data_IF_048446499787
#
_entry.id   IF_048446499787
#
_cell.length_a   1.000
_cell.length_b   1.000
_cell.length_c   1.000
_cell.angle_alpha   90.00
_cell.angle_beta   90.00
_cell.angle_gamma   90.00
#
_symmetry.space_group_name_H-M   'P 1'
#
loop_
_entity.id
_entity.type
_entity.pdbx_description
1 polymer ?
#
# COMPACT_ATOMS: atom_id res chain seq x y z
N UNK A 1 9.88 5.05 10.06
CA UNK A 1 9.71 3.59 9.17
C UNK A 1 7.89 3.54 8.47
N UNK A 2 8.38 2.88 7.15
CA UNK A 2 7.63 2.61 6.16
C UNK A 2 7.17 1.42 5.85
N UNK A 3 6.09 0.84 5.89
CA UNK A 3 5.80 -0.44 5.38
C UNK A 3 4.55 -0.55 4.63
N UNK A 4 5.42 -1.96 3.94
CA UNK A 4 4.51 -1.85 2.51
C UNK A 4 3.36 -2.48 2.59
N UNK A 5 2.15 -1.97 2.77
CA UNK A 5 0.44 -2.79 2.98
C UNK A 5 0.23 -3.05 1.50
N UNK A 6 -0.88 -3.04 1.11
CA UNK A 6 -1.49 -3.66 0.28
C UNK A 6 -3.18 -2.67 0.28
N UNK A 7 -3.73 -2.19 -1.11
CA UNK A 7 -5.28 -1.83 -1.17
C UNK A 7 -6.18 -3.12 -1.00
N UNK A 8 -5.91 -4.34 -1.00
CA UNK A 8 -6.10 -5.57 -0.69
C UNK A 8 -6.72 -5.91 0.72
N UNK A 9 -5.84 -5.21 1.64
CA UNK A 9 -6.40 -5.64 2.96
C UNK A 9 -7.68 -4.66 2.98
N UNK A 10 -8.26 -3.48 2.71
CA UNK A 10 -9.29 -2.90 2.81
C UNK A 10 -10.04 -3.78 2.14
N UNK A 11 -10.26 -3.87 0.50
CA UNK A 11 -10.87 -4.73 -0.29
C UNK A 11 -11.59 -6.18 0.38
N UNK A 12 -10.29 -7.14 1.17
CA UNK A 12 -10.50 -7.90 1.25
C UNK A 12 -10.40 -9.08 0.06
N UNK A 13 -9.54 -8.47 -0.82
CA UNK A 13 -9.31 -9.60 -1.74
C UNK A 13 -9.88 -11.06 -2.53
N UNK A 14 -11.46 -10.77 -2.14
CA UNK A 14 -12.36 -11.74 -2.48
C UNK A 14 -12.12 -12.58 -3.79
N UNK A 15 -12.11 -14.34 -3.51
CA UNK A 15 -11.73 -15.88 -3.88
C UNK A 15 -10.86 -15.61 -4.37
N UNK A 16 -9.18 -15.09 -4.80
CA UNK A 16 -8.24 -15.49 -5.08
C UNK A 16 -7.11 -15.02 -3.90
N UNK A 17 -7.37 -13.92 -3.19
CA UNK A 17 -6.36 -13.00 -2.89
C UNK A 17 -6.92 -12.85 -1.16
N UNK A 18 -7.78 -13.80 -0.78
CA UNK A 18 -7.99 -13.35 0.46
C UNK A 18 -7.15 -13.45 1.80
N UNK A 19 -6.21 -14.44 1.51
CA UNK A 19 -5.28 -14.99 2.43
C UNK A 19 -4.30 -13.90 2.34
N UNK A 20 -3.70 -13.21 1.36
CA UNK A 20 -3.27 -11.56 1.22
C UNK A 20 -3.73 -10.71 1.54
N UNK A 21 -5.05 -10.63 1.47
CA UNK A 21 -5.39 -9.07 2.17
C UNK A 21 -5.46 -9.50 3.64
N UNK A 22 -5.86 -10.62 4.38
CA UNK A 22 -5.47 -10.97 5.47
C UNK A 22 -4.33 -10.57 6.16
N UNK A 23 -2.98 -11.00 5.40
CA UNK A 23 -1.58 -10.86 5.90
C UNK A 23 -1.17 -9.14 5.79
N UNK A 24 -1.71 -8.71 4.50
CA UNK A 24 -1.41 -7.05 4.43
C UNK A 24 -2.12 -6.56 5.38
N UNK A 25 -3.24 -7.10 5.63
CA UNK A 25 -4.39 -6.35 7.02
C UNK A 25 -3.87 -6.44 8.08
N UNK A 26 -2.77 -7.31 8.85
CA UNK A 26 -2.08 -7.01 9.87
C UNK A 26 -1.00 -6.79 9.54
N UNK A 27 -0.26 -5.89 8.62
CA UNK A 27 0.54 -5.01 8.69
C UNK A 27 -0.27 -3.70 8.88
N UNK A 28 -1.62 -3.15 8.24
CA UNK A 28 -2.18 -2.18 8.86
C UNK A 28 -2.00 -1.93 10.28
N UNK A 29 -2.41 -3.63 11.01
CA UNK A 29 -2.91 -3.23 12.33
C UNK A 29 -1.76 -2.90 13.29
N UNK A 30 -0.69 -4.07 12.58
CA UNK A 30 1.32 -3.84 12.77
C UNK A 30 1.51 -2.31 13.14
N UNK A 31 1.36 -1.26 12.45
CA UNK A 31 1.69 -0.25 11.64
C UNK A 31 1.25 0.69 13.15
N UNK A 32 -0.19 0.43 12.30
CA UNK A 32 -0.88 1.47 13.83
C UNK A 32 -0.35 1.14 15.03
N UNK A 33 -0.30 -0.07 15.71
CA UNK A 33 0.22 -0.08 16.74
C UNK A 33 1.51 0.30 17.35
N UNK A 34 2.95 -0.15 16.07
CA UNK A 34 3.90 0.83 16.35
C UNK A 34 3.97 1.91 16.13
N UNK A 35 3.40 2.75 15.74
CA UNK A 35 3.07 4.34 15.72
C UNK A 35 2.88 4.49 16.61
N UNK A 36 1.60 4.28 18.02
CA UNK A 36 1.68 4.80 19.34
C UNK A 36 2.22 4.11 20.25
N UNK A 37 2.90 2.96 19.99
CA UNK A 37 4.48 2.69 20.88
C UNK A 37 6.10 3.71 20.66
N UNK A 38 6.10 4.12 19.45
CA UNK A 38 7.63 4.11 19.46
C UNK A 38 7.32 5.99 18.90
N UNK A 39 5.98 6.77 19.00
CA UNK A 39 6.06 7.88 19.03
C UNK A 39 6.87 9.16 19.95
N UNK A 40 6.20 8.48 21.50
CA UNK A 40 7.00 8.71 22.32
C UNK A 40 8.67 8.84 22.68
N UNK A 41 9.40 7.80 21.44
CA UNK A 41 10.51 8.05 20.85
C UNK A 41 11.11 8.91 19.63
N UNK A 42 10.21 9.27 19.23
CA UNK A 42 10.46 10.23 17.95
C UNK A 42 10.59 9.22 16.80
N UNK A 43 9.92 8.11 16.61
CA UNK A 43 9.59 7.45 15.79
C UNK A 43 8.58 7.49 14.89
N UNK A 44 8.40 7.66 13.45
CA UNK A 44 7.42 7.68 13.17
C UNK A 44 6.92 6.37 12.19
N UNK A 45 6.26 5.49 12.20
CA UNK A 45 5.67 4.44 11.69
C UNK A 45 4.28 4.43 10.67
N UNK A 46 4.62 4.28 9.60
CA UNK A 46 3.30 4.41 8.80
C UNK A 46 3.66 3.57 7.77
N UNK A 47 2.18 2.79 6.81
CA UNK A 47 2.02 2.57 5.79
C UNK A 47 2.11 2.84 4.47
N UNK A 48 2.28 2.80 3.22
CA UNK A 48 1.36 2.18 2.10
C UNK A 48 0.82 1.21 1.45
N UNK A 49 -0.54 1.93 0.69
CA UNK A 49 -1.53 0.63 0.50
C UNK A 49 -1.15 0.89 -0.80
N UNK A 50 -0.18 0.26 -2.18
CA UNK A 50 0.00 -0.04 -3.48
C UNK A 50 -1.50 -0.43 -3.65
N UNK A 51 -1.92 0.24 -4.75
CA UNK A 51 -2.74 -0.64 -5.90
C UNK A 51 -2.55 -1.62 -6.75
N UNK A 52 -3.22 -1.71 -8.05
CA UNK A 52 -2.19 -1.85 -9.48
C UNK A 52 -1.28 -1.18 -9.56
N UNK A 53 -0.44 -2.01 -9.66
CA UNK A 53 1.11 -1.35 -9.71
C UNK A 53 1.72 -1.76 -10.94
N UNK A 54 1.98 -1.16 -12.06
CA UNK A 54 3.05 -1.82 -13.26
C UNK A 54 4.39 -2.41 -12.80
N UNK A 55 4.42 -3.74 -12.00
CA UNK A 55 5.80 -4.82 -11.69
C UNK A 55 5.78 -5.67 -12.54
N UNK A 56 7.08 -7.01 -12.55
CA UNK A 56 7.22 -7.65 -12.64
C UNK A 56 6.21 -8.84 -11.68
N UNK A 57 5.76 -8.43 -11.05
CA UNK A 57 5.11 -9.01 -9.90
C UNK A 57 3.72 -9.97 -10.35
N UNK A 58 3.33 -9.28 -11.28
CA UNK A 58 1.89 -9.63 -12.24
C UNK A 58 2.32 -10.34 -13.08
N UNK A 59 3.63 -10.75 -14.13
CA UNK A 59 3.76 -11.65 -15.00
C UNK A 59 4.50 -12.58 -13.64
N UNK A 60 5.21 -12.58 -13.13
CA UNK A 60 5.57 -13.90 -12.35
C UNK A 60 4.93 -14.55 -11.44
N UNK A 61 3.66 -14.06 -10.85
CA UNK A 61 2.64 -14.34 -10.22
C UNK A 61 1.14 -15.01 -11.49
N UNK A 62 1.76 -15.61 -13.14
CA UNK A 62 0.96 -15.44 -13.92
C UNK A 62 -0.52 -15.50 -14.18
N UNK A 63 -0.64 -14.07 -14.05
CA UNK A 63 -1.92 -13.27 -13.81
C UNK A 63 -1.05 -11.85 -15.11
N UNK A 64 -1.00 -12.58 -16.26
CA UNK A 64 -0.67 -11.18 -17.18
C UNK A 64 -1.50 -10.47 -17.40
N UNK A 65 -2.90 -10.71 -17.68
CA UNK A 65 -4.09 -10.24 -18.07
C UNK A 65 -4.72 -9.49 -17.19
N UNK A 66 -4.23 -9.95 -15.62
CA UNK A 66 -4.66 -9.16 -14.37
C UNK A 66 -4.86 -7.42 -14.76
N UNK A 67 -3.87 -7.06 -14.83
CA UNK A 67 -4.14 -5.23 -14.58
C UNK A 67 -5.33 -4.82 -15.81
N UNK A 68 -4.93 -5.65 -17.27
CA UNK A 68 -6.37 -5.15 -18.22
C UNK A 68 -7.44 -5.23 -17.20
N UNK A 69 -8.01 -6.75 -16.90
CA UNK A 69 -9.06 -7.16 -16.75
C UNK A 69 -9.42 -5.84 -14.98
N UNK A 70 -8.58 -5.38 -14.47
CA UNK A 70 -9.01 -4.52 -13.22
C UNK A 70 -8.52 -2.96 -13.63
N UNK A 71 -8.58 -3.00 -14.92
CA UNK A 71 -7.97 -1.29 -15.45
C UNK A 71 -9.37 -0.58 -15.04
N UNK A 72 -10.61 -0.99 -15.56
CA UNK A 72 -11.55 -0.03 -15.21
C UNK A 72 -12.10 0.11 -13.93
N UNK A 73 -11.59 -0.87 -13.08
CA UNK A 73 -12.05 -0.54 -11.50
C UNK A 73 -10.82 0.75 -10.98
N UNK A 74 -9.75 1.35 -11.66
CA UNK A 74 -8.84 2.12 -10.90
C UNK A 74 -9.71 3.82 -11.36
N UNK A 75 -10.11 4.32 -10.79
CA UNK A 75 -10.79 5.70 -10.82
C UNK A 75 -9.93 6.34 -11.69
N UNK A 76 -8.80 6.31 -11.55
CA UNK A 76 -7.48 7.22 -12.16
C UNK A 76 -7.36 6.72 -13.83
N UNK A 77 -8.00 5.86 -14.20
CA UNK A 77 -8.19 5.34 -15.41
C UNK A 77 -7.04 4.62 -15.52
N UNK A 78 -5.57 4.38 -15.09
CA UNK A 78 -4.71 3.66 -15.48
C UNK A 78 -3.96 3.02 -14.10
N UNK A 79 -2.82 2.07 -14.57
CA UNK A 79 -2.01 1.60 -13.49
C UNK A 79 -1.12 2.91 -12.71
N UNK A 80 -0.39 2.43 -11.80
CA UNK A 80 0.29 3.22 -11.00
C UNK A 80 1.32 3.07 -11.41
N UNK A 81 2.50 3.93 -11.32
CA UNK A 81 4.11 2.94 -11.47
C UNK A 81 4.97 2.67 -9.96
N UNK A 82 5.97 1.92 -10.18
CA UNK A 82 6.91 2.13 -8.72
C UNK A 82 7.24 3.23 -8.13
N UNK A 83 7.73 4.09 -9.42
CA UNK A 83 7.82 5.43 -8.68
C UNK A 83 7.03 6.39 -7.93
N UNK A 84 5.79 6.37 -8.38
CA UNK A 84 4.89 6.85 -7.91
C UNK A 84 4.57 6.18 -6.54
N UNK A 85 5.22 4.93 -5.96
CA UNK A 85 5.10 4.51 -4.75
C UNK A 85 5.91 5.08 -3.98
N UNK A 86 7.45 4.84 -4.43
CA UNK A 86 8.39 5.54 -4.19
C UNK A 86 8.48 6.63 -3.66
N UNK A 87 7.86 7.79 -4.52
CA UNK A 87 7.66 9.04 -3.75
C UNK A 87 6.91 9.50 -2.77
N UNK A 88 5.65 8.55 -2.86
CA UNK A 88 4.74 8.64 -1.30
C UNK A 88 5.76 7.86 -0.46
N UNK A 89 6.77 6.88 -0.22
CA UNK A 89 7.62 6.48 0.85
C UNK A 89 8.62 7.85 0.98
N UNK A 90 9.29 8.03 0.02
CA UNK A 90 10.03 9.53 0.36
C UNK A 90 9.97 10.30 0.80
N UNK A 91 8.55 10.76 0.66
CA UNK A 91 7.82 11.73 1.38
C UNK A 91 7.76 11.82 2.83
N UNK A 92 7.36 10.33 3.06
CA UNK A 92 6.65 9.96 4.69
C UNK A 92 7.91 9.52 5.19
N UNK A 93 9.18 9.30 4.88
CA UNK A 93 10.61 9.58 5.35
C UNK A 93 11.21 10.56 5.41
N UNK A 94 10.81 11.27 4.93
CA UNK A 94 11.69 12.67 4.97
C UNK A 94 11.58 13.55 6.15
N UNK A 95 11.88 14.92 6.40
CA UNK A 95 11.42 15.46 7.42
C UNK A 95 10.38 16.36 7.14
N UNK A 96 9.75 16.40 5.59
CA UNK A 96 8.45 16.89 5.33
C UNK A 96 7.00 16.73 5.95
N UNK A 97 7.27 15.74 6.46
CA UNK A 97 5.95 14.58 7.27
C UNK A 97 6.33 14.65 8.56
N UNK A 98 6.71 15.67 9.38
CA UNK A 98 7.11 15.52 10.79
C UNK A 98 5.94 15.04 11.69
N UNK A 99 4.76 15.24 11.66
CA UNK A 99 3.63 15.03 12.41
C UNK A 99 2.68 13.71 11.60
N UNK A 100 2.71 13.13 10.72
CA UNK A 100 2.46 12.08 10.22
C UNK A 100 2.99 10.70 10.57
N UNK A 101 2.39 9.75 11.67
CA UNK A 101 2.40 9.09 12.05
C UNK A 101 1.37 7.75 12.25
N UNK A 102 1.38 6.63 11.76
CA UNK A 102 -0.08 5.80 12.11
C UNK A 102 -0.63 5.55 10.73
N UNK A 103 0.09 6.83 9.72
CA UNK A 103 -0.75 6.85 8.58
C UNK A 103 -0.96 5.63 7.40
N UNK A 104 -2.13 5.10 7.16
CA UNK A 104 -2.35 3.99 6.18
C UNK A 104 -2.98 4.93 4.50
N UNK A 105 -2.02 5.32 3.55
CA UNK A 105 -1.97 6.10 2.63
C UNK A 105 -2.08 5.43 1.48
N UNK A 106 -3.46 4.94 0.65
CA UNK A 106 -3.72 4.51 -0.46
C UNK A 106 -2.70 5.39 -1.33
N UNK A 107 -1.87 4.48 -2.76
CA UNK A 107 -1.09 4.93 -3.79
C UNK A 107 -2.46 3.98 -4.34
N UNK A 108 -3.20 4.23 -5.21
CA UNK A 108 -4.05 3.06 -6.09
C UNK A 108 -4.99 4.06 -7.38
N UNK A 109 -4.54 4.89 -7.17
CA UNK A 109 -5.56 5.75 -8.07
C UNK A 109 -6.97 5.79 -7.85
N UNK A 110 -7.33 5.91 -6.52
CA UNK A 110 -8.36 5.79 -6.02
C UNK A 110 -9.48 4.81 -6.18
N UNK A 111 -8.66 3.41 -6.36
CA UNK A 111 -9.54 2.48 -6.13
C UNK A 111 -9.23 1.68 -4.87
#
# INVERSE_FOLDING_TARGET
MVNLSSIAATLGGARQWTCYAAAKGAINSLTVGLSRELAPEGIRVNALLPGLIDTEIHASAGVGDRLQKLLPSIPAGRVGTAEECAEAALWLLSGEAPYVTGALIPVSGGR
#
